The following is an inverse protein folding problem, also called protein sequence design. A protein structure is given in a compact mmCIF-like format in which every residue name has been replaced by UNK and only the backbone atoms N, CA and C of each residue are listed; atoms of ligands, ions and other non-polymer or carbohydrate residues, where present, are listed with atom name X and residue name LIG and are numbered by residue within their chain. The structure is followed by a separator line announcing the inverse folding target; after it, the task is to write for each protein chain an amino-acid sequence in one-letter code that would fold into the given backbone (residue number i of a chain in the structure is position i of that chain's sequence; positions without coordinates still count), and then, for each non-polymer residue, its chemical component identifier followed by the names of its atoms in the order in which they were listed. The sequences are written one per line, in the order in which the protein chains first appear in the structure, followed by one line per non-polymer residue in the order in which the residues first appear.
data_IF_537609495587
#
_entry.id   IF_537609495587
#
_cell.length_a   1.000
_cell.length_b   1.000
_cell.length_c   1.000
_cell.angle_alpha   90.00
_cell.angle_beta   90.00
_cell.angle_gamma   90.00
#
_symmetry.space_group_name_H-M   'P 1'
#
loop_
_entity.id
_entity.type
_entity.pdbx_description
1 polymer ?
#
# COMPACT_ATOMS: atom_id res chain seq x y z
N UNK A 1 -15.75 -11.64 18.87
CA UNK A 1 -14.07 -11.08 18.96
C UNK A 1 -14.62 -9.91 17.54
N UNK A 2 -14.34 -8.52 17.78
CA UNK A 2 -15.06 -7.61 16.74
C UNK A 2 -14.43 -7.52 15.95
N UNK A 3 -14.56 -7.92 14.57
CA UNK A 3 -14.09 -7.14 13.29
C UNK A 3 -13.52 -6.04 13.25
N UNK A 4 -12.47 -5.40 13.68
CA UNK A 4 -11.91 -4.26 13.40
C UNK A 4 -12.09 -4.02 11.97
N UNK A 5 -13.16 -3.75 11.56
CA UNK A 5 -12.80 -2.80 9.98
C UNK A 5 -12.77 -1.52 9.72
N UNK A 6 -10.85 -1.55 9.49
CA UNK A 6 -11.02 -0.24 9.36
C UNK A 6 -12.19 0.97 8.09
N UNK A 7 -12.07 1.70 8.34
CA UNK A 7 -13.11 2.63 7.43
C UNK A 7 -12.38 2.89 6.29
N UNK A 8 -11.42 2.95 6.09
CA UNK A 8 -10.47 2.61 4.53
C UNK A 8 -9.57 1.57 4.70
N UNK A 9 -9.41 0.66 3.17
CA UNK A 9 -8.96 -0.81 3.64
C UNK A 9 -7.34 -0.11 3.63
N UNK A 10 -6.86 -1.27 4.00
CA UNK A 10 -5.08 -0.55 4.91
C UNK A 10 -4.08 -0.72 3.44
N UNK A 11 -4.58 -1.74 2.71
CA UNK A 11 -4.02 -1.41 1.23
C UNK A 11 -3.77 0.21 0.21
N UNK A 12 -4.97 0.82 0.62
CA UNK A 12 -5.52 2.47 0.13
C UNK A 12 -4.69 3.31 1.07
N UNK A 13 -4.51 3.08 2.56
CA UNK A 13 -3.59 3.51 3.42
C UNK A 13 -2.07 3.96 2.66
N UNK A 14 -1.45 2.26 2.54
CA UNK A 14 -0.23 2.29 2.53
C UNK A 14 0.21 2.59 1.32
N UNK A 15 -0.55 2.56 0.21
CA UNK A 15 -0.53 2.95 -1.03
C UNK A 15 -0.13 4.94 -1.08
N UNK A 16 -1.20 5.26 0.01
CA UNK A 16 -1.54 6.78 -0.11
C UNK A 16 -0.29 7.21 0.22
N UNK A 17 0.28 6.68 1.69
CA UNK A 17 1.67 6.96 2.14
C UNK A 17 3.11 6.96 1.88
N UNK A 18 2.66 5.54 0.67
CA UNK A 18 3.70 5.86 -0.60
C UNK A 18 3.76 6.87 -1.48
N UNK A 19 2.19 7.17 -1.92
CA UNK A 19 2.60 8.24 -2.64
C UNK A 19 2.87 9.89 -2.13
N UNK A 20 2.60 10.09 -0.98
CA UNK A 20 2.75 11.56 -0.56
C UNK A 20 4.01 11.47 0.44
N UNK A 21 5.09 10.94 0.09
CA UNK A 21 5.82 10.53 1.13
C UNK A 21 6.92 9.69 0.52
N UNK A 22 7.04 8.72 -0.09
CA UNK A 22 7.91 7.67 -0.78
C UNK A 22 7.48 7.86 -2.52
N UNK A 23 7.08 8.90 -3.29
CA UNK A 23 6.83 9.03 -4.48
C UNK A 23 8.37 9.36 -5.53
N UNK A 24 9.26 9.00 -5.08
CA UNK A 24 10.40 8.77 -5.68
C UNK A 24 10.91 7.43 -5.69
N UNK A 25 11.30 7.01 -7.17
CA UNK A 25 11.86 5.68 -7.75
C UNK A 25 13.60 5.65 -7.30
N UNK A 26 13.88 6.83 -7.07
CA UNK A 26 15.47 6.49 -6.45
C UNK A 26 15.14 6.31 -4.78
N UNK A 27 13.99 6.32 -3.96
CA UNK A 27 13.76 6.76 -2.55
C UNK A 27 13.52 4.75 -2.32
N UNK A 28 13.85 3.88 -1.56
CA UNK A 28 13.72 2.96 -0.77
C UNK A 28 13.56 3.69 0.55
N UNK A 29 12.44 2.33 1.13
CA UNK A 29 11.77 2.72 2.38
C UNK A 29 11.54 1.23 2.80
N UNK A 30 11.08 1.03 4.25
CA UNK A 30 11.02 -0.42 4.56
C UNK A 30 9.19 -0.56 5.12
N UNK A 31 8.65 -1.60 5.55
CA UNK A 31 7.71 -2.21 5.48
C UNK A 31 7.59 -1.37 7.45
N UNK A 32 8.75 -1.37 7.72
CA UNK A 32 8.56 -0.52 9.36
C UNK A 32 8.10 0.67 9.08
N UNK A 33 8.72 1.70 8.35
CA UNK A 33 8.19 2.91 8.55
C UNK A 33 7.06 2.80 8.10
N UNK A 34 6.64 2.11 6.77
CA UNK A 34 5.23 2.54 6.36
C UNK A 34 4.21 2.16 7.53
N UNK A 35 4.27 1.35 8.05
CA UNK A 35 3.71 0.89 9.31
C UNK A 35 3.36 1.80 10.65
N UNK A 36 4.71 2.73 10.87
CA UNK A 36 5.19 3.63 11.79
C UNK A 36 3.77 4.50 11.03
N UNK A 37 4.18 5.15 9.99
CA UNK A 37 3.44 5.76 9.29
C UNK A 37 1.80 5.84 9.38
N UNK A 38 1.63 4.36 9.30
CA UNK A 38 0.08 4.04 8.74
C UNK A 38 -0.65 4.20 10.60
N UNK A 39 -0.25 3.75 11.35
CA UNK A 39 -0.09 3.52 13.42
C UNK A 39 -0.38 4.87 13.26
N UNK A 40 0.86 5.89 13.18
CA UNK A 40 0.43 7.37 13.17
C UNK A 40 -0.75 8.00 12.85
N UNK A 41 -1.34 7.56 11.46
CA UNK A 41 -2.78 7.76 10.94
C UNK A 41 -3.92 7.65 11.65
N UNK A 42 -3.60 6.99 12.94
CA UNK A 42 -4.94 6.21 13.48
C UNK A 42 -5.97 5.52 13.47
N UNK A 43 -5.84 4.82 12.14
CA UNK A 43 -6.86 3.88 11.47
C UNK A 43 -6.32 2.77 11.89
N UNK A 44 -5.41 2.28 11.83
CA UNK A 44 -4.77 1.38 12.47
C UNK A 44 -5.22 0.58 14.11
N UNK A 45 -5.51 -0.55 14.08
CA UNK A 45 -5.86 -0.96 15.42
C UNK A 45 -4.00 -1.10 16.36
N UNK A 46 -3.49 -0.29 17.30
CA UNK A 46 -2.27 -0.48 17.88
C UNK A 46 -1.45 -1.88 18.43
N UNK A 47 -2.50 -2.97 18.25
CA UNK A 47 -2.39 -4.59 18.69
C UNK A 47 -1.74 -4.92 17.50
N UNK A 48 -2.01 -4.40 16.11
CA UNK A 48 -1.11 -5.35 14.94
C UNK A 48 0.22 -5.25 15.01
N UNK A 49 0.56 -6.24 14.52
CA UNK A 49 2.11 -6.52 14.23
C UNK A 49 2.25 -6.55 12.63
N UNK A 50 3.94 -5.85 12.16
CA UNK A 50 4.15 -6.49 11.06
C UNK A 50 3.65 -7.34 10.14
N UNK A 51 3.92 -8.66 11.19
CA UNK A 51 3.54 -9.92 10.31
C UNK A 51 1.88 -9.62 9.63
N UNK A 52 1.33 -9.31 10.77
CA UNK A 52 -0.39 -9.41 9.88
C UNK A 52 -0.20 -8.30 8.92
N UNK A 53 1.09 -7.08 8.29
CA UNK A 53 0.62 -6.31 7.17
C UNK A 53 1.31 -7.17 6.20
N UNK A 54 2.34 -8.06 6.66
CA UNK A 54 2.67 -8.98 5.53
C UNK A 54 2.31 -9.27 4.00
N UNK A 55 0.68 -9.25 4.60
CA UNK A 55 0.03 -10.02 3.18
C UNK A 55 -0.36 -8.53 2.42
N UNK A 56 -0.93 -7.84 3.28
CA UNK A 56 -0.74 -6.40 2.73
C UNK A 56 0.01 -6.09 1.50
N UNK A 57 1.36 -5.98 2.15
CA UNK A 57 2.48 -5.49 1.40
C UNK A 57 2.63 -6.77 0.42
N UNK A 58 2.87 -7.70 0.40
CA UNK A 58 2.76 -8.97 -0.81
C UNK A 58 1.85 -8.33 -1.92
N UNK A 59 0.26 -8.35 -1.33
CA UNK A 59 -0.67 -7.77 -2.31
C UNK A 59 0.03 -6.56 -3.11
N UNK A 60 0.46 -5.33 -2.30
CA UNK A 60 1.20 -4.62 -3.12
C UNK A 60 1.91 -4.80 -3.80
N UNK A 61 3.07 -5.35 -3.46
CA UNK A 61 3.84 -6.18 -4.70
C UNK A 61 3.44 -6.69 -6.09
N UNK A 62 2.66 -7.92 -5.73
CA UNK A 62 1.76 -8.50 -6.67
C UNK A 62 1.23 -7.89 -7.47
N UNK A 63 0.46 -6.89 -7.39
CA UNK A 63 -0.03 -5.63 -7.99
C UNK A 63 1.20 -5.01 -9.02
N UNK A 64 2.36 -4.75 -8.41
CA UNK A 64 3.30 -4.27 -9.18
C UNK A 64 3.67 -2.61 -8.82
N UNK A 65 3.33 -2.33 -7.93
CA UNK A 65 3.44 -0.57 -7.09
C UNK A 65 4.54 -0.45 -6.23
N UNK A 66 5.59 -1.69 -6.00
CA UNK A 66 6.72 -1.04 -5.30
C UNK A 66 7.44 -3.11 -5.76
N UNK A 67 8.49 -2.92 -5.71
CA UNK A 67 9.69 -4.09 -5.81
C UNK A 67 9.99 -4.28 -4.13
N UNK A 68 9.87 -5.71 -4.21
CA UNK A 68 11.18 -6.24 -2.74
C UNK A 68 12.72 -5.50 -3.91
N UNK A 69 13.67 -5.09 -2.64
CA UNK A 69 14.81 -5.16 -3.40
C UNK A 69 15.98 -5.91 -2.17
N UNK A 70 15.28 -6.32 -1.25
CA UNK A 70 16.22 -6.89 -0.23
C UNK A 70 15.01 -7.06 1.42
N UNK A 71 15.23 -8.16 1.76
CA UNK A 71 14.80 -8.71 2.88
C UNK A 71 15.63 -8.90 4.28
N UNK A 72 15.40 -8.73 5.72
CA UNK A 72 16.39 -8.44 6.67
C UNK A 72 15.29 -8.82 7.77
N UNK A 73 15.21 -10.60 8.04
CA UNK A 73 14.16 -10.90 9.14
C UNK A 73 12.45 -10.12 8.86
N UNK A 74 12.04 -9.83 9.84
CA UNK A 74 11.14 -9.16 9.57
C UNK A 74 11.22 -7.92 8.52
N UNK A 75 11.70 -7.43 8.26
CA UNK A 75 11.92 -5.86 7.77
C UNK A 75 12.29 -6.19 6.40
N UNK A 76 11.57 -5.34 5.49
CA UNK A 76 11.32 -5.77 4.03
C UNK A 76 11.32 -4.54 3.41
N UNK A 77 12.80 -4.00 2.36
CA UNK A 77 13.05 -3.42 1.74
C UNK A 77 12.00 -3.08 0.22
N UNK A 78 11.65 -1.93 0.36
CA UNK A 78 10.86 -1.61 -0.94
C UNK A 78 11.26 -0.45 -1.57
N UNK A 79 11.00 -0.61 -3.03
CA UNK A 79 11.72 0.79 -3.88
C UNK A 79 10.51 0.59 -4.74
N UNK A 80 9.99 1.72 -5.19
CA UNK A 80 8.99 1.88 -6.60
C UNK A 80 9.61 1.68 -7.43
N UNK A 81 8.88 0.95 -8.42
CA UNK A 81 9.25 1.02 -10.20
C UNK A 81 9.57 1.95 -10.88
N UNK A 82 8.14 3.18 -10.53
CA UNK A 82 8.24 3.92 -11.03
C UNK A 82 7.20 4.93 -10.40
N UNK A 83 7.63 6.37 -10.53
CA UNK A 83 6.38 7.39 -9.89
C UNK A 83 4.99 6.98 -10.15
N UNK A 84 4.47 7.02 -8.52
CA UNK A 84 2.89 7.02 -8.75
C UNK A 84 1.89 7.64 -9.42
N UNK A 85 0.97 7.57 -9.75
CA UNK A 85 0.17 8.15 -10.12
C UNK A 85 -1.10 8.15 -9.35
N UNK A 86 -1.90 9.14 -9.28
CA UNK A 86 -3.16 9.35 -8.58
C UNK A 86 -3.82 9.01 -10.22
N UNK A 87 -4.88 8.11 -9.50
CA UNK A 87 -6.17 7.97 -10.57
C UNK A 87 -7.13 7.33 -9.63
N UNK A 88 -8.46 8.56 -10.09
CA UNK A 88 -9.77 8.08 -9.38
C UNK A 88 -10.69 6.96 -10.23
N UNK A 89 -10.81 6.07 -9.32
CA UNK A 89 -11.72 4.82 -10.24
C UNK A 89 -12.83 5.40 -10.21
N UNK A 90 -13.67 5.15 -11.64
CA UNK A 90 -14.92 6.02 -11.89
C UNK A 90 -16.11 5.14 -10.67
N UNK A 91 -15.87 3.54 -11.12
CA UNK A 91 -16.90 2.70 -10.28
C UNK A 91 -17.00 2.94 -9.33
N UNK A 92 -15.71 2.85 -7.90
CA UNK A 92 -16.17 3.23 -6.45
C UNK A 92 -15.69 4.51 -5.83
N UNK A 93 -15.12 5.44 -6.87
CA UNK A 93 -15.29 6.91 -6.72
C UNK A 93 -13.64 6.97 -5.31
N UNK A 94 -13.31 6.27 -5.26
CA UNK A 94 -11.95 5.71 -4.22
C UNK A 94 -10.91 6.63 -5.48
N UNK A 95 -9.77 7.21 -4.29
CA UNK A 95 -8.71 8.00 -4.50
C UNK A 95 -7.89 6.05 -4.73
N UNK A 96 -7.08 6.02 -5.82
CA UNK A 96 -6.22 4.97 -5.71
C UNK A 96 -4.64 5.52 -6.62
N UNK A 97 -3.82 4.66 -5.79
CA UNK A 97 -2.41 4.91 -5.89
C UNK A 97 -1.91 3.95 -6.76
N UNK A 98 -1.47 4.03 -7.96
CA UNK A 98 -1.08 2.98 -8.90
C UNK A 98 0.30 3.54 -9.81
N UNK A 99 1.13 2.74 -10.03
CA UNK A 99 2.49 3.05 -10.40
C UNK A 99 2.19 2.86 -12.33
N UNK A 100 2.84 3.99 -13.03
CA UNK A 100 3.28 3.83 -14.40
C UNK A 100 2.62 2.06 -14.87
N UNK A 101 3.66 1.17 -14.18
CA UNK A 101 3.81 0.14 -15.22
C UNK A 101 2.63 -1.12 -14.91
N UNK A 102 1.66 -0.36 -13.83
CA UNK A 102 0.97 -1.28 -13.38
C UNK A 102 -0.48 -1.41 -14.44
N UNK A 103 -1.07 -2.77 -14.36
CA UNK A 103 -2.53 -2.48 -14.80
C UNK A 103 -3.45 -1.89 -14.18
N UNK A 104 -3.83 -0.99 -15.15
CA UNK A 104 -4.87 0.00 -14.48
C UNK A 104 -6.07 -0.73 -13.58
N UNK A 105 -6.01 -1.56 -12.88
CA UNK A 105 -7.08 -2.35 -12.41
C UNK A 105 -7.41 -1.73 -11.09
N UNK A 106 -8.66 -0.93 -10.57
CA UNK A 106 -9.07 -1.08 -9.53
C UNK A 106 -8.29 -1.94 -8.20
N UNK A 107 -7.25 -1.28 -7.63
CA UNK A 107 -7.18 -2.18 -6.61
C UNK A 107 -7.59 -2.12 -5.10
N UNK A 108 -9.27 -1.86 -5.24
CA UNK A 108 -10.11 -2.22 -4.16
C UNK A 108 -10.88 -3.47 -4.46
N UNK A 109 -10.90 -4.68 -3.54
CA UNK A 109 -11.10 -5.55 -2.94
C UNK A 109 -12.83 -5.75 -3.48
N UNK A 110 -13.51 -4.54 -3.32
CA UNK A 110 -14.84 -4.48 -3.97
C UNK A 110 -14.98 -4.09 -5.07
N UNK A 111 -13.64 -3.95 -5.68
CA UNK A 111 -14.91 -3.52 -7.33
C UNK A 111 -13.72 -4.20 -8.59
N UNK A 112 -12.77 -4.44 -8.36
CA UNK A 112 -11.83 -5.46 -8.90
C UNK A 112 -12.11 -5.42 -10.58
N UNK A 113 -12.18 -3.99 -11.04
CA UNK A 113 -12.94 -3.52 -12.01
C UNK A 113 -11.60 -2.93 -12.87
N UNK A 114 -11.17 -2.97 -14.18
CA UNK A 114 -10.46 -2.10 -15.46
C UNK A 114 -10.63 -0.63 -14.64
N UNK A 115 -9.98 -0.19 -15.49
CA UNK A 115 -9.97 1.22 -14.86
C UNK A 115 -9.38 2.08 -16.68
#
# INVERSE_FOLDING_TARGET
MGEFTPSTPIQIQIRKIIFEKFNDPELRFTNDEIFDLVKKGADVDSSWMIDEMESFFNEICDSGLVRNIAQNFTTIWFKLFDKIEKIQCTSCKNEIYLGKSEERICANPACKKSI
#
